data_IF_749544488859
#
_entry.id   IF_749544488859
#
_cell.length_a   1.000
_cell.length_b   1.000
_cell.length_c   1.000
_cell.angle_alpha   90.00
_cell.angle_beta   90.00
_cell.angle_gamma   90.00
#
_symmetry.space_group_name_H-M   'P 1'
#
loop_
_entity.id
_entity.type
_entity.pdbx_description
1 polymer ?
#
# COMPACT_ATOMS: atom_id res chain seq x y z
N UNK A 1 -1.19 -23.38 -1.99
CA UNK A 1 -1.86 -23.69 -3.31
C UNK A 1 -2.10 -22.63 -4.20
N UNK A 2 -1.98 -22.47 -5.28
CA UNK A 2 -2.09 -21.41 -6.02
C UNK A 2 -3.17 -21.46 -7.44
N UNK A 3 -4.58 -21.11 -6.91
CA UNK A 3 -5.45 -21.33 -8.63
C UNK A 3 -5.13 -19.90 -8.93
N UNK A 4 -5.28 -20.26 -10.39
CA UNK A 4 -5.87 -18.99 -11.65
C UNK A 4 -7.15 -18.81 -11.82
N UNK A 5 -7.49 -18.04 -11.49
CA UNK A 5 -9.05 -17.25 -11.75
C UNK A 5 -9.16 -16.98 -13.79
N UNK A 6 -10.01 -17.49 -13.81
CA UNK A 6 -10.45 -17.18 -15.42
C UNK A 6 -11.30 -16.17 -15.64
N UNK A 7 -10.58 -14.93 -16.29
CA UNK A 7 -12.21 -13.85 -16.92
C UNK A 7 -13.02 -14.91 -18.06
N UNK A 8 -14.16 -14.94 -17.73
CA UNK A 8 -15.22 -15.60 -18.88
C UNK A 8 -16.08 -14.27 -19.17
N UNK A 9 -16.32 -13.49 -20.61
CA UNK A 9 -17.22 -12.13 -20.82
C UNK A 9 -17.41 -11.27 -19.69
N UNK A 10 -16.69 -11.07 -19.23
CA UNK A 10 -16.59 -10.06 -17.89
C UNK A 10 -16.63 -10.71 -16.08
N UNK A 11 -17.14 -12.00 -16.27
CA UNK A 11 -17.26 -12.43 -14.86
C UNK A 11 -16.13 -13.34 -14.80
N UNK A 12 -15.65 -13.53 -13.40
CA UNK A 12 -14.89 -14.23 -12.76
C UNK A 12 -15.08 -15.80 -12.73
N UNK A 13 -14.67 -16.46 -12.77
CA UNK A 13 -14.60 -17.79 -12.26
C UNK A 13 -13.74 -18.78 -11.68
N UNK A 14 -14.53 -18.98 -10.54
CA UNK A 14 -14.13 -19.66 -9.17
C UNK A 14 -14.26 -21.26 -9.64
N UNK A 15 -12.73 -21.97 -9.45
CA UNK A 15 -12.90 -23.43 -9.52
C UNK A 15 -14.02 -23.87 -8.29
N UNK A 16 -14.55 -24.70 -8.77
CA UNK A 16 -15.03 -25.53 -7.78
C UNK A 16 -14.42 -26.11 -6.53
N UNK A 17 -12.84 -26.52 -6.85
CA UNK A 17 -12.25 -27.56 -6.06
C UNK A 17 -11.90 -25.60 -4.93
N UNK A 18 -11.77 -24.53 -5.49
CA UNK A 18 -12.10 -23.67 -4.44
C UNK A 18 -12.91 -23.74 -3.54
N UNK A 19 -14.07 -23.76 -3.66
CA UNK A 19 -15.00 -23.64 -2.49
C UNK A 19 -14.99 -24.75 -2.21
N UNK A 20 -14.44 -26.08 -2.54
CA UNK A 20 -14.57 -27.64 -1.40
C UNK A 20 -13.17 -27.06 -0.53
N UNK A 21 -12.20 -26.70 -0.82
CA UNK A 21 -11.16 -26.31 0.45
C UNK A 21 -11.46 -25.64 0.91
N UNK A 22 -12.06 -24.35 0.81
CA UNK A 22 -12.43 -23.27 1.70
C UNK A 22 -13.64 -23.64 3.14
N UNK A 23 -14.22 -25.05 2.32
CA UNK A 23 -15.86 -25.45 3.21
C UNK A 23 -16.65 -25.01 2.60
N UNK A 24 -17.19 -24.34 1.35
CA UNK A 24 -18.23 -23.62 1.26
C UNK A 24 -19.05 -24.38 -0.04
N UNK A 25 -18.45 -25.82 -0.22
CA UNK A 25 -19.27 -26.16 -1.01
C UNK A 25 -20.82 -26.63 -1.10
N UNK A 26 -20.97 -26.32 0.13
CA UNK A 26 -22.67 -26.22 0.44
C UNK A 26 -22.99 -24.80 0.77
N UNK A 27 -22.86 -23.61 0.19
CA UNK A 27 -23.31 -22.60 0.82
C UNK A 27 -23.89 -22.44 -0.34
N UNK A 28 -25.25 -22.19 0.15
CA UNK A 28 -26.21 -21.39 -0.74
C UNK A 28 -26.31 -20.21 -0.84
N UNK A 29 -25.74 -19.51 -0.37
CA UNK A 29 -25.30 -17.91 -0.82
C UNK A 29 -24.12 -17.52 -0.05
N UNK A 30 -23.33 -17.02 -1.19
CA UNK A 30 -22.20 -16.52 -0.99
C UNK A 30 -22.29 -14.78 -0.52
N UNK A 31 -21.33 -13.99 -0.11
CA UNK A 31 -21.29 -12.42 0.34
C UNK A 31 -19.82 -12.38 -0.09
N UNK A 32 -19.62 -11.01 -0.93
CA UNK A 32 -18.89 -10.67 -1.42
C UNK A 32 -18.33 -9.55 -0.87
N UNK A 33 -17.42 -9.13 -0.32
CA UNK A 33 -16.82 -8.12 0.51
C UNK A 33 -15.54 -7.30 -0.35
N UNK A 34 -15.76 -6.26 -0.76
CA UNK A 34 -14.99 -5.44 -1.50
C UNK A 34 -14.17 -4.88 -0.95
N UNK A 35 -12.65 -4.97 -0.52
CA UNK A 35 -11.36 -4.79 -0.36
C UNK A 35 -10.68 -3.85 -1.03
N UNK A 36 -9.68 -3.21 -0.86
CA UNK A 36 -9.11 -2.14 -1.44
C UNK A 36 -7.93 -3.17 -2.45
N UNK A 37 -8.38 -2.92 -3.64
CA UNK A 37 -7.47 -4.05 -3.96
C UNK A 37 -7.77 -5.32 -4.57
N UNK A 38 -9.02 -6.02 -3.77
CA UNK A 38 -9.41 -7.42 -4.34
C UNK A 38 -11.00 -7.40 -3.44
N UNK A 39 -10.98 -8.59 -3.44
CA UNK A 39 -12.34 -9.34 -2.96
C UNK A 39 -12.57 -10.27 -2.68
N UNK A 40 -12.87 -10.44 -0.70
CA UNK A 40 -13.08 -11.61 -0.50
C UNK A 40 -14.44 -11.99 -0.67
N UNK A 41 -14.46 -13.59 -0.21
CA UNK A 41 -15.74 -14.11 -0.64
C UNK A 41 -15.73 -14.99 0.76
N UNK A 42 -17.01 -15.11 1.04
CA UNK A 42 -17.33 -15.76 2.15
C UNK A 42 -18.82 -16.10 2.25
N UNK A 43 -19.27 -17.04 3.26
CA UNK A 43 -20.31 -17.71 3.56
C UNK A 43 -21.36 -16.38 3.97
N UNK A 44 -22.39 -16.51 3.69
CA UNK A 44 -23.82 -15.33 4.35
C UNK A 44 -24.04 -15.29 5.51
N UNK A 45 -23.89 -16.75 6.46
CA UNK A 45 -23.88 -16.76 8.03
C UNK A 45 -22.52 -17.67 7.96
N UNK A 46 -21.90 -16.01 8.59
CA UNK A 46 -20.41 -16.55 9.49
C UNK A 46 -20.76 -16.85 11.13
N UNK A 47 -20.34 -17.63 11.48
CA UNK A 47 -20.21 -17.72 13.13
C UNK A 47 -19.32 -17.02 13.82
N UNK A 48 -19.31 -16.39 14.46
CA UNK A 48 -18.32 -15.51 15.45
C UNK A 48 -17.15 -16.09 15.63
N UNK A 49 -16.88 -17.52 16.10
CA UNK A 49 -15.76 -18.42 15.82
C UNK A 49 -15.39 -18.49 14.56
N UNK A 50 -16.07 -18.67 13.33
CA UNK A 50 -15.25 -19.00 11.77
C UNK A 50 -14.68 -17.37 11.99
N UNK A 51 -15.22 -16.08 12.23
CA UNK A 51 -14.93 -14.66 11.98
C UNK A 51 -13.92 -14.98 12.23
N UNK A 52 -13.25 -15.62 13.74
CA UNK A 52 -11.79 -15.24 14.96
C UNK A 52 -10.97 -15.44 13.29
N UNK A 53 -11.36 -17.05 13.29
CA UNK A 53 -10.42 -17.55 12.58
C UNK A 53 -10.32 -17.39 11.23
N UNK A 54 -10.86 -16.39 10.68
CA UNK A 54 -10.58 -15.28 9.34
C UNK A 54 -9.89 -14.82 9.12
N UNK A 55 -10.37 -13.72 10.67
CA UNK A 55 -8.95 -12.77 11.29
C UNK A 55 -7.74 -13.11 11.27
N UNK A 56 -7.58 -13.76 12.04
CA UNK A 56 -6.09 -14.55 12.56
C UNK A 56 -5.58 -15.25 11.18
N UNK A 57 -6.69 -16.14 9.79
CA UNK A 57 -5.79 -16.66 8.68
C UNK A 57 -5.34 -15.10 7.97
N UNK A 58 -6.12 -14.17 7.73
CA UNK A 58 -5.51 -12.98 7.22
C UNK A 58 -4.68 -12.43 7.85
N UNK A 59 -4.73 -12.12 8.99
CA UNK A 59 -3.47 -11.43 9.69
C UNK A 59 -1.98 -12.62 9.62
N UNK A 60 -2.22 -12.99 9.63
CA UNK A 60 -1.05 -14.16 9.50
C UNK A 60 -0.90 -14.43 7.92
N UNK A 61 -1.54 -14.19 6.77
CA UNK A 61 -1.22 -13.90 5.26
C UNK A 61 -0.46 -12.42 4.90
N UNK A 62 -1.11 -11.30 5.65
CA UNK A 62 -0.64 -9.97 5.75
C UNK A 62 0.63 -10.35 6.80
N UNK A 63 1.32 -11.04 7.38
CA UNK A 63 2.33 -10.63 8.11
C UNK A 63 3.47 -11.58 6.89
N UNK A 64 3.17 -12.71 6.05
CA UNK A 64 3.43 -13.20 5.21
C UNK A 64 3.90 -12.65 3.73
N UNK A 65 2.96 -10.74 3.71
CA UNK A 65 3.18 -10.11 2.47
C UNK A 65 4.01 -9.30 2.81
N UNK A 66 3.95 -8.76 4.12
CA UNK A 66 5.04 -7.40 4.93
C UNK A 66 6.74 -8.39 4.79
N UNK A 67 6.90 -9.87 5.33
CA UNK A 67 8.01 -10.15 5.51
C UNK A 67 8.35 -10.32 3.82
N UNK A 68 7.68 -10.84 2.92
CA UNK A 68 7.98 -10.72 1.72
C UNK A 68 8.71 -9.24 0.57
N UNK A 69 7.66 -8.11 1.16
CA UNK A 69 8.37 -6.74 0.81
C UNK A 69 9.41 -6.64 1.42
N UNK A 70 9.06 -6.62 2.79
CA UNK A 70 10.75 -6.39 3.80
C UNK A 70 12.13 -7.46 3.21
N UNK A 71 12.06 -8.46 3.25
CA UNK A 71 13.35 -9.14 2.16
C UNK A 71 13.06 -8.46 0.60
N UNK A 72 12.53 -7.88 -0.11
CA UNK A 72 12.78 -6.71 -1.07
C UNK A 72 13.47 -5.36 -0.94
N UNK A 73 13.07 -5.21 0.11
CA UNK A 73 13.81 -3.76 0.79
C UNK A 73 14.99 -3.67 1.09
N UNK A 74 15.51 -4.81 2.24
CA UNK A 74 16.41 -5.45 2.87
C UNK A 74 16.55 -4.22 4.05
N UNK A 75 17.80 -4.65 4.51
CA UNK A 75 17.89 -4.05 6.03
C UNK A 75 18.69 -2.38 5.61
N UNK A 76 17.81 -1.63 6.82
CA UNK A 76 18.75 0.10 6.47
C UNK A 76 19.54 0.01 7.14
N UNK A 77 20.28 1.00 6.08
CA UNK A 77 21.93 1.38 6.51
C UNK A 77 22.04 2.10 7.87
N UNK A 78 23.61 2.25 8.73
CA UNK A 78 23.84 2.46 9.63
C UNK A 78 23.08 3.75 9.68
N UNK A 79 23.38 4.78 8.94
CA UNK A 79 22.55 6.25 8.86
C UNK A 79 21.45 6.24 8.83
N UNK A 80 20.84 5.39 8.49
CA UNK A 80 19.45 5.03 8.82
C UNK A 80 18.92 5.09 10.08
N UNK A 81 19.09 3.92 10.68
CA UNK A 81 19.06 3.04 11.61
C UNK A 81 19.35 4.10 12.91
N UNK A 82 19.59 5.19 12.79
CA UNK A 82 19.58 6.42 13.90
C UNK A 82 18.66 7.96 13.82
N UNK A 83 17.19 7.43 12.86
CA UNK A 83 15.91 8.25 12.72
C UNK A 83 15.52 7.75 13.44
N UNK A 84 14.93 8.25 14.66
CA UNK A 84 13.63 8.16 15.24
C UNK A 84 12.27 8.27 14.47
N UNK A 85 11.68 6.69 15.06
CA UNK A 85 10.52 6.25 13.88
C UNK A 85 9.96 7.82 14.02
N UNK A 86 9.56 8.47 15.15
CA UNK A 86 9.11 9.77 15.26
C UNK A 86 9.59 10.95 14.05
N UNK A 87 10.94 11.36 13.81
CA UNK A 87 11.69 11.60 12.70
C UNK A 87 10.89 11.79 11.28
N UNK A 88 10.68 10.18 11.17
CA UNK A 88 10.48 9.79 9.88
C UNK A 88 8.62 10.04 9.89
N UNK A 89 8.01 9.89 10.64
CA UNK A 89 6.56 9.75 10.76
C UNK A 89 5.91 11.12 11.28
N UNK A 90 7.06 12.17 11.99
CA UNK A 90 6.52 13.61 12.09
C UNK A 90 5.91 14.31 10.66
N UNK A 91 4.65 14.51 10.55
CA UNK A 91 4.43 15.50 9.09
C UNK A 91 4.73 17.27 9.78
N UNK A 92 5.21 18.04 9.01
CA UNK A 92 5.30 19.58 9.14
C UNK A 92 4.24 19.92 8.15
N UNK A 93 2.87 20.00 8.67
CA UNK A 93 2.36 20.77 7.73
C UNK A 93 2.10 22.18 6.98
N UNK A 94 2.55 22.23 5.62
CA UNK A 94 2.72 23.48 5.03
C UNK A 94 1.90 23.86 4.12
N UNK A 95 0.80 24.79 4.77
CA UNK A 95 -0.44 25.01 4.12
C UNK A 95 -0.43 26.32 2.62
N UNK A 96 -0.53 25.63 1.41
CA UNK A 96 -0.25 26.58 0.23
C UNK A 96 -1.59 27.26 0.53
N UNK A 97 -1.20 29.04 0.29
CA UNK A 97 -2.69 29.43 -0.31
C UNK A 97 -3.06 29.35 -1.90
N UNK A 98 -4.23 29.14 -2.37
CA UNK A 98 -4.75 29.04 -3.55
C UNK A 98 -4.57 29.92 -4.81
N UNK A 99 -4.16 31.00 -4.04
CA UNK A 99 -3.74 31.87 -5.24
C UNK A 99 -2.20 31.59 -5.58
N UNK A 100 -1.50 31.26 -4.72
CA UNK A 100 -0.15 30.67 -4.95
C UNK A 100 0.24 29.50 -5.84
N UNK A 101 -0.39 28.68 -5.72
CA UNK A 101 -0.64 27.08 -6.18
C UNK A 101 -1.42 28.02 -7.30
N UNK A 102 -2.44 28.15 -7.97
CA UNK A 102 -2.64 28.85 -9.27
C UNK A 102 -1.42 29.32 -9.73
N UNK A 103 -0.61 30.46 -9.27
CA UNK A 103 0.31 30.77 -9.84
C UNK A 103 1.34 30.20 -10.42
N UNK A 104 1.56 29.18 -9.68
CA UNK A 104 2.57 28.07 -9.87
C UNK A 104 2.19 26.96 -10.84
N UNK A 105 0.55 26.83 -11.05
CA UNK A 105 0.30 26.02 -11.68
C UNK A 105 0.26 24.86 -11.06
N UNK A 106 0.71 24.71 -10.07
CA UNK A 106 0.23 23.09 -9.16
C UNK A 106 -1.64 23.20 -8.77
N UNK A 107 -1.94 22.08 -9.40
CA UNK A 107 -3.55 21.40 -9.31
C UNK A 107 -3.95 21.38 -7.85
N UNK A 108 -5.04 21.47 -7.41
CA UNK A 108 -5.51 21.36 -6.17
C UNK A 108 -5.30 19.67 -4.99
N UNK A 109 -4.99 18.61 -6.30
CA UNK A 109 -4.84 17.32 -5.70
C UNK A 109 -3.90 16.97 -6.65
N UNK A 110 -2.58 17.88 -6.36
CA UNK A 110 -1.72 17.58 -7.11
C UNK A 110 -0.30 17.29 -6.01
N UNK A 111 0.21 16.07 -6.35
CA UNK A 111 1.13 15.56 -5.21
C UNK A 111 2.56 16.86 -5.77
N UNK A 112 2.64 16.66 -4.47
CA UNK A 112 4.18 17.84 -3.95
C UNK A 112 5.23 17.10 -3.78
N UNK A 113 6.21 17.32 -4.28
CA UNK A 113 7.81 16.91 -4.11
C UNK A 113 8.54 17.90 -3.68
N UNK A 114 9.25 18.06 -2.45
CA UNK A 114 10.18 18.59 -1.71
C UNK A 114 11.78 18.07 -1.77
N UNK A 115 12.61 19.60 -2.69
CA UNK A 115 13.65 19.41 -2.78
C UNK A 115 14.65 20.35 -1.76
N UNK A 116 15.08 19.61 -0.63
CA UNK A 116 16.05 20.71 0.14
C UNK A 116 17.60 20.93 -1.08
N UNK A 117 17.40 22.36 -0.83
CA UNK A 117 19.06 23.36 -1.23
C UNK A 117 19.61 22.90 -0.18
N UNK A 118 20.49 22.49 -0.17
CA UNK A 118 21.19 22.45 1.31
C UNK A 118 22.16 23.62 1.38
N UNK A 119 22.45 24.38 0.63
CA UNK A 119 24.27 25.00 0.43
C UNK A 119 23.18 26.90 0.87
N UNK A 120 21.88 26.76 0.66
CA UNK A 120 21.16 27.94 0.58
C UNK A 120 19.82 28.01 2.02
N UNK A 121 19.55 26.77 2.52
CA UNK A 121 18.71 26.44 3.50
C UNK A 121 17.08 26.73 3.16
N UNK A 122 17.22 26.36 1.78
CA UNK A 122 16.22 26.31 1.10
C UNK A 122 15.21 25.32 0.77
N UNK A 123 13.88 24.95 0.63
CA UNK A 123 13.26 23.89 0.81
C UNK A 123 12.61 24.34 -0.95
N UNK A 124 12.64 23.44 -2.23
CA UNK A 124 11.85 23.95 -3.18
C UNK A 124 10.58 23.29 -3.29
N UNK A 125 9.43 23.20 -3.75
CA UNK A 125 8.08 22.43 -3.20
C UNK A 125 7.98 22.29 -5.01
N UNK A 126 8.16 21.36 -5.77
CA UNK A 126 7.13 21.34 -7.17
C UNK A 126 6.36 20.22 -7.43
N UNK A 127 5.61 20.08 -8.61
CA UNK A 127 4.62 18.57 -8.28
C UNK A 127 5.76 17.32 -8.77
N UNK A 128 5.13 16.51 -8.27
CA UNK A 128 5.92 14.76 -8.40
C UNK A 128 5.84 14.87 -9.67
N UNK A 129 6.60 13.79 -10.10
CA UNK A 129 6.71 12.90 -11.39
C UNK A 129 6.45 11.57 -11.03
N UNK A 130 5.68 11.36 -10.20
CA UNK A 130 5.10 9.73 -9.36
C UNK A 130 4.02 10.17 -8.76
N UNK A 131 3.22 9.06 -8.50
CA UNK A 131 1.54 8.73 -7.77
C UNK A 131 1.68 8.55 -6.46
N UNK A 132 2.55 7.77 -6.35
CA UNK A 132 3.14 7.04 -4.84
C UNK A 132 4.75 6.96 -4.21
N UNK A 133 4.08 7.61 -2.48
CA UNK A 133 5.25 7.45 -1.92
C UNK A 133 5.43 7.05 -0.81
N UNK A 134 6.04 7.22 0.38
CA UNK A 134 6.10 6.60 2.03
C UNK A 134 4.38 7.22 2.15
N UNK A 135 4.25 8.63 1.81
CA UNK A 135 3.10 9.07 2.70
C UNK A 135 1.91 8.75 2.47
N UNK A 136 1.74 7.68 1.25
CA UNK A 136 0.56 7.06 0.90
C UNK A 136 0.23 5.60 1.84
N UNK A 137 1.57 5.05 2.50
CA UNK A 137 1.78 3.72 3.14
C UNK A 137 1.11 3.44 4.26
N UNK A 138 0.21 2.80 4.58
CA UNK A 138 -0.41 3.08 6.09
C UNK A 138 0.63 2.83 7.49
N UNK A 139 0.57 3.87 8.23
CA UNK A 139 1.60 3.95 9.48
C UNK A 139 1.66 2.34 10.14
N UNK A 140 1.09 1.42 10.18
CA UNK A 140 1.13 0.17 10.60
C UNK A 140 2.18 -0.35 9.78
N UNK A 141 2.47 -0.43 8.61
CA UNK A 141 3.04 -0.79 7.76
C UNK A 141 4.60 -0.09 8.25
N UNK A 142 4.58 1.00 7.81
CA UNK A 142 5.90 2.04 8.25
C UNK A 142 6.60 1.92 9.57
N UNK A 143 5.63 1.90 10.19
CA UNK A 143 5.60 1.12 12.01
C UNK A 143 6.71 -0.09 12.16
N UNK A 144 6.20 -0.91 11.40
CA UNK A 144 6.79 -2.53 10.81
C UNK A 144 8.21 -2.73 10.58
N UNK A 145 8.40 -1.74 9.39
CA UNK A 145 9.52 -1.62 8.83
C UNK A 145 10.82 -0.70 9.65
N UNK A 146 10.24 0.02 10.41
CA UNK A 146 11.08 0.52 11.52
C UNK A 146 11.50 0.00 13.00
N UNK A 147 10.58 -0.77 13.47
CA UNK A 147 10.46 -1.78 14.22
C UNK A 147 11.84 -3.14 14.19
N UNK A 148 11.49 -3.32 12.80
CA UNK A 148 12.14 -4.37 12.51
C UNK A 148 13.72 -4.12 11.64
N UNK A 149 14.04 -2.54 11.62
CA UNK A 149 15.05 -2.33 10.70
C UNK A 149 14.80 -2.52 9.33
N UNK A 150 13.95 -2.87 8.72
CA UNK A 150 13.91 -2.84 7.20
C UNK A 150 13.90 -1.34 6.16
N UNK A 151 14.65 -1.27 5.33
CA UNK A 151 15.21 -0.30 4.57
C UNK A 151 13.31 0.67 4.02
N UNK A 152 13.27 1.97 4.71
CA UNK A 152 12.19 2.47 4.09
C UNK A 152 12.60 3.25 2.62
N UNK A 153 13.78 3.83 2.92
CA UNK A 153 14.47 4.72 1.10
C UNK A 153 14.17 4.02 0.30
N UNK A 154 14.61 2.30 0.18
CA UNK A 154 14.59 1.36 -0.75
C UNK A 154 12.97 0.98 -1.29
N UNK A 155 11.55 1.16 -0.47
CA UNK A 155 10.59 0.99 -0.15
C UNK A 155 10.09 2.42 -1.04
N UNK A 156 10.54 3.56 -0.48
CA UNK A 156 10.29 4.51 -1.35
C UNK A 156 10.50 4.79 -2.45
N UNK A 157 11.69 4.37 -2.98
CA UNK A 157 12.05 3.88 -4.41
C UNK A 157 11.78 3.08 -5.10
N UNK A 158 10.96 2.20 -4.54
CA UNK A 158 9.92 1.06 -5.17
C UNK A 158 8.73 1.40 -5.32
N UNK A 159 7.71 2.60 -4.88
CA UNK A 159 7.11 2.88 -4.91
C UNK A 159 6.89 4.26 -6.30
N UNK A 160 7.79 5.24 -6.11
CA UNK A 160 8.24 6.33 -7.11
C UNK A 160 8.12 5.38 -8.33
N UNK A 161 9.13 4.39 -8.53
CA UNK A 161 9.26 3.42 -9.73
C UNK A 161 8.15 3.50 -10.37
N UNK A 162 7.38 2.51 -9.68
CA UNK A 162 6.11 1.72 -10.28
C UNK A 162 5.32 3.33 -10.55
N UNK A 163 5.27 3.74 -9.85
CA UNK A 163 4.09 4.81 -10.42
C UNK A 163 4.70 5.96 -11.40
N UNK A 164 5.65 6.04 -11.44
CA UNK A 164 6.01 6.71 -13.05
C UNK A 164 6.43 5.72 -14.02
N UNK A 165 6.02 4.12 -14.14
CA UNK A 165 5.89 3.31 -15.26
C UNK A 165 4.40 3.60 -15.57
N UNK A 166 3.18 3.67 -14.64
CA UNK A 166 1.70 3.29 -14.98
C UNK A 166 1.43 4.77 -15.68
N UNK A 167 1.93 6.06 -15.46
CA UNK A 167 1.77 6.75 -16.37
C UNK A 167 1.74 7.09 -17.41
N UNK A 168 3.30 6.31 -18.08
CA UNK A 168 3.43 6.01 -18.97
C UNK A 168 2.61 4.97 -20.29
N UNK A 169 1.93 4.26 -19.23
CA UNK A 169 0.90 3.16 -20.10
C UNK A 169 -0.17 3.71 -20.28
N UNK A 170 -0.88 5.20 -20.00
CA UNK A 170 -2.46 5.79 -19.89
C UNK A 170 -2.19 6.84 -20.76
N UNK A 171 -1.51 7.31 -21.44
CA UNK A 171 -1.25 8.26 -22.41
C UNK A 171 -1.12 7.49 -24.23
#
# INVERSE_FOLDING_TARGET
MEFKVIKRNGNAVVPDGMFKLCGMEDAKLISMVQLNGGILLMPESVSTFELITLIDALTGQACEFLEALAAECGEAEEEQAGLAPADVLSEFEIVLPDWLREHAGIAEDAKLECDPVEEDGKITLCKASYQHDLTDVPYPILQYFLDFGYDLYTLNEMLVAESQVRDDADE
#
